data_IF_491896357764
#
_entry.id   IF_491896357764
#
_cell.length_a   1.000
_cell.length_b   1.000
_cell.length_c   1.000
_cell.angle_alpha   90.00
_cell.angle_beta   90.00
_cell.angle_gamma   90.00
#
_symmetry.space_group_name_H-M   'P 1'
#
loop_
_entity.id
_entity.type
_entity.pdbx_description
1 polymer ?
#
# COMPACT_ATOMS: atom_id res chain seq x y z
N UNK A 1 11.15 27.34 2.66
CA UNK A 1 9.36 27.03 2.19
C UNK A 1 9.56 25.67 2.37
N UNK A 2 9.34 24.95 3.69
CA UNK A 2 8.84 23.55 3.81
C UNK A 2 7.22 23.14 3.58
N UNK A 3 7.30 22.66 2.39
CA UNK A 3 6.01 22.24 1.99
C UNK A 3 5.52 21.29 3.08
N UNK A 4 4.67 21.73 3.74
CA UNK A 4 4.14 20.20 4.90
C UNK A 4 3.16 19.05 4.17
N UNK A 5 4.21 17.96 3.86
CA UNK A 5 3.23 17.09 3.27
C UNK A 5 2.35 16.34 4.11
N UNK A 6 1.17 16.51 3.54
CA UNK A 6 0.64 15.53 4.52
C UNK A 6 0.64 14.29 4.12
N UNK A 7 0.64 13.10 4.92
CA UNK A 7 0.26 11.81 4.62
C UNK A 7 -1.51 11.47 5.35
N UNK A 8 -2.04 10.59 4.43
CA UNK A 8 -3.43 9.76 5.40
C UNK A 8 -3.06 8.75 5.07
N UNK A 9 -3.76 7.98 6.12
CA UNK A 9 -4.13 6.14 5.82
C UNK A 9 -5.25 5.94 5.03
N UNK A 10 -4.90 5.17 4.19
CA UNK A 10 -5.77 4.55 3.33
C UNK A 10 -6.18 3.96 3.42
N UNK A 11 -6.34 3.20 4.59
CA UNK A 11 -7.66 2.34 5.27
C UNK A 11 -8.60 2.88 6.04
N UNK A 12 -8.27 4.12 6.63
CA UNK A 12 -9.46 4.84 7.41
C UNK A 12 -9.47 6.50 7.48
N UNK A 13 -8.92 6.74 6.53
CA UNK A 13 -8.47 8.41 6.07
C UNK A 13 -7.82 9.42 7.25
N UNK A 14 -7.49 8.90 7.95
CA UNK A 14 -6.70 8.90 9.74
C UNK A 14 -5.65 10.44 8.42
N UNK A 15 -5.13 11.56 9.18
CA UNK A 15 -3.76 12.13 8.33
C UNK A 15 -2.49 11.80 9.75
N UNK A 16 -1.96 11.63 9.39
CA UNK A 16 -0.54 11.48 9.98
C UNK A 16 -0.27 12.36 10.91
N UNK A 17 -0.26 12.70 12.10
CA UNK A 17 -0.02 13.65 12.88
C UNK A 17 1.20 12.98 13.58
N UNK A 18 1.51 13.36 15.32
CA UNK A 18 2.87 12.77 15.96
C UNK A 18 2.58 11.34 16.28
N UNK A 19 2.04 10.57 16.01
CA UNK A 19 1.53 8.60 16.28
C UNK A 19 2.92 8.26 15.83
N UNK A 20 3.26 7.86 16.64
CA UNK A 20 4.58 7.02 16.13
C UNK A 20 4.33 5.46 15.49
N UNK A 21 3.55 5.13 14.89
CA UNK A 21 3.06 3.73 14.52
C UNK A 21 2.61 3.95 13.32
N UNK A 22 3.63 4.38 12.00
CA UNK A 22 3.12 4.16 10.42
C UNK A 22 3.78 3.11 9.66
N UNK A 23 2.88 2.62 9.22
CA UNK A 23 3.70 1.43 7.95
C UNK A 23 3.44 2.20 6.39
N UNK A 24 4.34 1.21 5.78
CA UNK A 24 4.00 1.67 4.32
C UNK A 24 4.18 0.34 3.76
N UNK A 25 2.84 0.14 2.73
CA UNK A 25 3.04 -1.30 1.71
C UNK A 25 3.21 -0.86 0.31
N UNK A 26 3.50 -1.84 -0.19
CA UNK A 26 3.59 -1.71 -1.75
C UNK A 26 3.16 -3.12 -2.21
N UNK A 27 2.61 -3.31 -3.27
CA UNK A 27 1.98 -4.37 -3.71
C UNK A 27 2.91 -4.48 -5.56
N UNK A 28 2.87 -5.86 -5.97
CA UNK A 28 3.39 -5.87 -7.31
C UNK A 28 3.53 -7.27 -7.61
N UNK A 29 4.09 -7.69 -8.40
CA UNK A 29 4.20 -9.12 -8.82
C UNK A 29 5.34 -9.93 -8.33
N UNK A 30 5.10 -11.09 -8.32
CA UNK A 30 6.34 -11.92 -8.10
C UNK A 30 6.41 -13.39 -9.05
N UNK A 31 7.50 -13.41 -9.75
CA UNK A 31 7.39 -14.76 -10.82
C UNK A 31 6.51 -16.35 -10.08
N UNK A 32 5.35 -16.83 -10.51
CA UNK A 32 4.82 -17.86 -10.34
C UNK A 32 5.65 -18.78 -11.48
N UNK A 33 6.11 -20.01 -10.84
CA UNK A 33 6.45 -20.96 -11.28
C UNK A 33 5.51 -22.20 -11.93
N UNK A 34 4.26 -22.27 -11.29
CA UNK A 34 2.73 -22.64 -11.32
C UNK A 34 2.02 -22.12 -12.12
N UNK A 35 1.25 -23.10 -12.74
CA UNK A 35 0.22 -23.06 -13.66
C UNK A 35 -1.07 -22.29 -12.74
N UNK A 36 -1.47 -21.03 -12.96
CA UNK A 36 -2.93 -21.07 -11.88
C UNK A 36 -3.21 -19.99 -10.72
N UNK A 37 -1.50 -19.97 -10.39
CA UNK A 37 -0.65 -19.53 -9.01
C UNK A 37 -0.92 -17.65 -9.09
N UNK A 38 -1.70 -16.99 -8.41
CA UNK A 38 -1.50 -15.85 -8.50
C UNK A 38 0.19 -15.55 -8.56
N UNK A 39 0.22 -14.20 -9.43
CA UNK A 39 2.08 -13.80 -9.22
C UNK A 39 0.97 -12.29 -8.56
N UNK A 40 1.26 -12.28 -7.03
CA UNK A 40 0.93 -10.96 -5.69
C UNK A 40 1.51 -11.09 -5.04
N UNK A 41 2.68 -9.77 -4.66
CA UNK A 41 3.13 -9.40 -3.65
C UNK A 41 2.44 -8.28 -2.83
N UNK A 42 2.54 -8.81 -1.42
CA UNK A 42 2.52 -7.48 -0.61
C UNK A 42 3.66 -7.38 0.41
N UNK A 43 4.06 -6.20 -0.12
CA UNK A 43 5.07 -5.70 1.21
C UNK A 43 5.55 -4.57 2.32
N UNK A 44 4.63 -5.51 3.49
CA UNK A 44 4.91 -4.16 4.45
C UNK A 44 6.40 -3.98 4.87
N UNK A 45 6.79 -2.55 5.36
CA UNK A 45 7.72 -2.03 5.19
C UNK A 45 7.76 -0.81 6.37
N UNK A 46 8.49 -1.04 7.62
CA UNK A 46 8.33 0.65 8.38
C UNK A 46 8.20 1.48 7.90
N UNK A 47 7.66 2.52 8.51
CA UNK A 47 7.44 3.80 8.28
C UNK A 47 9.42 4.49 7.31
N UNK A 48 9.03 5.29 6.19
CA UNK A 48 10.51 5.48 5.95
C UNK A 48 9.97 7.30 5.03
N UNK A 49 10.62 8.21 5.98
CA UNK A 49 10.17 9.39 5.24
C UNK A 49 10.71 9.90 3.89
N UNK A 50 11.69 8.73 3.13
CA UNK A 50 12.18 9.70 2.08
C UNK A 50 11.12 8.74 1.06
N UNK A 51 10.83 7.38 1.28
CA UNK A 51 10.50 6.40 0.24
C UNK A 51 8.75 7.01 0.39
N UNK A 52 8.22 7.36 1.12
CA UNK A 52 6.53 7.30 1.77
C UNK A 52 6.00 8.41 0.56
N UNK A 53 6.68 9.23 0.06
CA UNK A 53 6.52 10.20 -1.20
C UNK A 53 6.56 9.14 -2.86
N UNK A 54 6.94 7.83 -2.33
CA UNK A 54 6.58 7.41 -3.62
C UNK A 54 4.88 7.25 -3.85
N UNK A 55 4.34 7.39 -4.95
CA UNK A 55 3.06 7.49 -5.08
C UNK A 55 2.57 5.61 -5.27
N UNK A 56 3.13 4.62 -5.75
CA UNK A 56 2.66 3.24 -5.22
C UNK A 56 2.57 2.80 -3.63
N UNK A 57 3.15 4.15 -2.92
CA UNK A 57 3.17 3.40 -1.76
C UNK A 57 1.84 3.67 -0.46
N UNK A 58 1.20 2.70 -0.20
CA UNK A 58 -0.24 2.49 0.31
C UNK A 58 0.59 3.20 1.87
N UNK A 59 -0.32 4.08 2.92
CA UNK A 59 0.40 4.67 3.91
C UNK A 59 -0.82 4.14 5.02
N UNK A 60 -0.34 3.34 5.86
CA UNK A 60 -1.28 2.95 7.29
C UNK A 60 -0.85 3.34 8.39
N UNK A 61 -2.01 3.88 9.07
CA UNK A 61 -1.68 4.30 10.68
C UNK A 61 -2.15 2.52 11.73
N UNK A 62 -0.89 2.53 12.06
CA UNK A 62 -0.52 1.28 13.24
C UNK A 62 -0.84 0.07 12.56
N UNK A 63 -1.27 -1.09 13.78
CA UNK A 63 -1.46 -2.56 13.52
C UNK A 63 -2.78 -2.92 12.75
N UNK A 64 -3.80 -2.11 13.52
CA UNK A 64 -5.15 -2.20 12.58
C UNK A 64 -5.57 -1.79 11.55
N UNK A 65 -4.98 -0.92 11.09
CA UNK A 65 -5.01 -0.44 9.26
C UNK A 65 -4.03 -1.72 8.80
N UNK A 66 -2.75 -1.87 9.26
CA UNK A 66 -1.74 -3.05 8.54
C UNK A 66 -1.90 -4.46 8.52
N UNK A 67 -3.16 -4.91 9.39
CA UNK A 67 -4.05 -5.99 9.08
C UNK A 67 -4.99 -5.95 8.16
N UNK A 68 -6.00 -5.10 7.90
CA UNK A 68 -7.23 -4.72 7.51
C UNK A 68 -6.54 -4.55 5.66
N UNK A 69 -5.40 -4.01 5.90
CA UNK A 69 -4.70 -3.67 4.27
C UNK A 69 -4.47 -5.47 3.43
N UNK A 70 -4.10 -6.19 4.73
CA UNK A 70 -3.55 -7.39 4.17
C UNK A 70 -5.12 -8.46 3.96
N UNK A 71 -6.19 -8.73 5.03
CA UNK A 71 -6.70 -8.94 4.68
C UNK A 71 -7.61 -8.54 3.26
N UNK A 72 -7.32 -7.72 3.06
CA UNK A 72 -8.12 -7.03 1.53
C UNK A 72 -7.25 -7.10 0.56
N UNK A 73 -5.89 -7.76 0.86
CA UNK A 73 -4.98 -7.95 -0.38
C UNK A 73 -5.27 -9.79 -0.25
N UNK A 74 -5.64 -10.27 0.62
CA UNK A 74 -5.97 -11.97 0.74
C UNK A 74 -6.74 -12.05 0.26
N UNK A 75 -7.95 -11.58 0.14
CA UNK A 75 -8.91 -11.20 -0.76
C UNK A 75 -9.43 -10.88 -2.29
N UNK A 76 -9.19 -10.25 -2.53
CA UNK A 76 -9.03 -9.02 -3.71
C UNK A 76 -7.81 -9.15 -4.55
N UNK A 77 -7.13 -9.55 -3.98
CA UNK A 77 -5.25 -8.92 -4.69
C UNK A 77 -5.05 -7.69 -4.60
N UNK A 78 -6.27 -6.86 -3.71
CA UNK A 78 -5.88 -5.19 -3.91
C UNK A 78 -6.09 -4.43 -2.41
N UNK A 79 -5.47 -3.35 -2.71
CA UNK A 79 -5.82 -2.76 -1.34
C UNK A 79 -7.17 -1.79 -1.54
N UNK A 80 -7.91 -1.75 -1.72
CA UNK A 80 -9.18 -0.94 -1.95
C UNK A 80 -9.29 0.11 -0.95
N UNK A 81 -8.53 1.46 -1.13
CA UNK A 81 -8.75 2.47 -0.41
C UNK A 81 -9.94 3.38 0.11
N UNK A 82 -10.17 3.97 1.19
CA UNK A 82 -11.04 4.56 1.29
C UNK A 82 -12.00 5.78 0.52
N UNK A 83 -10.48 6.35 -0.34
CA UNK A 83 -10.82 7.74 -1.40
C UNK A 83 -11.18 6.82 -2.77
N UNK A 84 -11.35 5.90 -2.99
CA UNK A 84 -11.75 5.65 -4.52
C UNK A 84 -10.64 5.45 -5.42
N UNK A 85 -10.03 5.82 -5.10
CA UNK A 85 -8.80 5.45 -5.98
C UNK A 85 -8.48 3.86 -6.52
N UNK A 86 -8.50 3.50 -7.44
CA UNK A 86 -8.32 2.01 -7.52
C UNK A 86 -6.48 2.78 -8.21
N UNK A 87 -5.67 1.84 -7.43
CA UNK A 87 -4.14 1.92 -8.10
C UNK A 87 -4.37 0.51 -9.30
N UNK A 88 -4.55 0.74 -10.39
CA UNK A 88 -4.30 -0.06 -11.23
C UNK A 88 -3.05 -0.65 -11.35
N UNK A 89 -2.63 -2.06 -10.97
CA UNK A 89 -1.27 -2.85 -11.42
C UNK A 89 -1.59 -2.31 -13.15
N UNK A 90 -0.02 -1.60 -13.24
CA UNK A 90 0.32 -1.47 -15.07
C UNK A 90 1.02 -2.97 -15.27
N UNK A 91 0.12 -3.97 -15.77
CA UNK A 91 0.56 -5.08 -16.52
C UNK A 91 1.35 -4.42 -17.53
N UNK A 92 2.88 -5.40 -17.58
CA UNK A 92 3.53 -4.77 -18.38
C UNK A 92 3.53 -5.25 -19.74
N UNK A 93 3.24 -4.47 -20.88
CA UNK A 93 2.81 -4.55 -21.84
C UNK A 93 3.69 -5.55 -22.51
N UNK A 94 3.64 -6.40 -22.92
CA UNK A 94 4.53 -7.28 -23.77
C UNK A 94 4.91 -6.53 -25.35
N UNK A 95 6.13 -6.16 -25.20
CA UNK A 95 6.46 -6.00 -27.01
C UNK A 95 8.04 -6.40 -26.82
#
# INVERSE_FOLDING_TARGET
>A
MTWDVSFTCDICGKKKGEANHWWMVILGDVPCFEEGQPSLRFTLLPWNAGESRNSEMYHLCGQGCAMKAMERFMTTGTIETNDGMEHEIHAGSMR
#
